data_IF_377345677005
#
_entry.id   IF_377345677005
#
_cell.length_a   1.000
_cell.length_b   1.000
_cell.length_c   1.000
_cell.angle_alpha   90.00
_cell.angle_beta   90.00
_cell.angle_gamma   90.00
#
_symmetry.space_group_name_H-M   'P 1'
#
loop_
_entity.id
_entity.type
_entity.pdbx_description
1 polymer ?
#
# COMPACT_ATOMS: atom_id res chain seq x y z
N UNK A 1 -8.62 -19.88 10.96
CA UNK A 1 -9.44 -18.59 10.20
C UNK A 1 -9.84 -17.56 10.34
N UNK A 2 -9.64 -16.45 10.39
CA UNK A 2 -9.96 -15.40 10.67
C UNK A 2 -11.50 -15.01 10.07
N UNK A 3 -12.35 -14.25 11.09
CA UNK A 3 -13.62 -13.69 10.60
C UNK A 3 -13.32 -12.64 9.62
N UNK A 4 -12.54 -12.01 8.87
CA UNK A 4 -12.26 -11.12 8.61
C UNK A 4 -11.43 -11.42 7.21
N UNK A 5 -11.70 -10.83 6.30
CA UNK A 5 -10.75 -10.56 5.06
C UNK A 5 -11.04 -9.35 4.49
N UNK A 6 -10.09 -8.82 3.51
CA UNK A 6 -10.32 -7.54 3.10
C UNK A 6 -9.83 -7.38 1.35
N UNK A 7 -9.07 -8.61 1.28
CA UNK A 7 -8.96 -9.09 -0.39
C UNK A 7 -8.78 -10.08 -0.66
N UNK A 8 -10.31 -9.78 -1.65
CA UNK A 8 -10.84 -11.00 -2.22
C UNK A 8 -11.07 -10.73 -3.91
N UNK A 9 -10.73 -11.62 -4.79
CA UNK A 9 -11.56 -11.69 -6.04
C UNK A 9 -12.42 -12.31 -6.66
N UNK A 10 -13.39 -12.24 -7.32
CA UNK A 10 -13.99 -12.80 -7.87
C UNK A 10 -14.22 -12.88 -9.43
N UNK A 11 -15.13 -13.66 -10.12
CA UNK A 11 -15.21 -13.10 -11.69
C UNK A 11 -15.27 -12.27 -11.74
N UNK A 12 -15.45 -11.16 -11.50
CA UNK A 12 -15.51 -9.83 -12.17
C UNK A 12 -14.52 -8.94 -12.34
N UNK A 13 -13.63 -9.58 -12.24
CA UNK A 13 -12.03 -9.94 -12.68
C UNK A 13 -11.61 -10.59 -13.46
N UNK A 14 -10.77 -10.82 -14.45
CA UNK A 14 -10.39 -11.50 -15.05
C UNK A 14 -9.58 -12.70 -14.32
N UNK A 15 -9.34 -12.68 -13.37
CA UNK A 15 -8.30 -13.74 -12.51
C UNK A 15 -8.99 -13.83 -11.55
N UNK A 16 -9.83 -14.13 -11.04
CA UNK A 16 -10.92 -14.62 -9.93
C UNK A 16 -12.06 -15.89 -10.88
N UNK A 17 -12.37 -16.87 -9.97
CA UNK A 17 -13.05 -18.01 -10.19
C UNK A 17 -14.66 -17.75 -9.74
N UNK A 18 -14.64 -17.31 -8.85
CA UNK A 18 -16.13 -17.18 -8.42
C UNK A 18 -16.98 -15.75 -8.14
N UNK A 19 -17.92 -16.24 -8.91
CA UNK A 19 -18.92 -15.05 -8.78
C UNK A 19 -18.88 -14.21 -7.44
N UNK A 20 -19.43 -12.87 -8.13
CA UNK A 20 -19.77 -12.22 -6.61
C UNK A 20 -20.12 -12.55 -5.49
N UNK A 21 -21.42 -12.95 -6.09
CA UNK A 21 -22.94 -13.41 -5.57
C UNK A 21 -22.52 -14.90 -4.70
N UNK A 22 -21.46 -16.17 -5.45
CA UNK A 22 -21.28 -16.80 -5.07
C UNK A 22 -20.11 -17.05 -3.77
N UNK A 23 -18.90 -16.00 -3.98
CA UNK A 23 -17.85 -15.09 -3.03
C UNK A 23 -18.49 -15.26 -2.17
N UNK A 24 -19.75 -14.14 -2.00
CA UNK A 24 -20.46 -14.20 -0.62
C UNK A 24 -21.01 -14.98 0.22
N UNK A 25 -21.86 -16.29 -0.76
CA UNK A 25 -21.75 -17.39 0.06
C UNK A 25 -20.15 -18.59 0.81
N UNK A 26 -19.31 -18.10 -0.42
CA UNK A 26 -18.33 -18.57 0.05
C UNK A 26 -17.65 -18.19 1.48
N UNK A 27 -17.61 -16.31 1.88
CA UNK A 27 -17.61 -15.97 2.93
C UNK A 27 -18.08 -16.47 3.93
N UNK A 28 -19.46 -16.68 4.00
CA UNK A 28 -20.45 -16.94 5.02
C UNK A 28 -19.98 -18.62 5.69
N UNK A 29 -19.58 -19.41 4.09
CA UNK A 29 -19.41 -21.31 4.52
C UNK A 29 -18.41 -20.84 5.16
N UNK A 30 -17.21 -20.21 5.04
CA UNK A 30 -15.79 -19.80 5.93
C UNK A 30 -16.39 -18.82 7.21
N UNK A 31 -17.22 -18.64 7.62
CA UNK A 31 -17.42 -17.96 8.84
C UNK A 31 -17.00 -16.41 9.09
N UNK A 32 -16.37 -15.99 7.60
CA UNK A 32 -16.35 -14.34 7.82
C UNK A 32 -17.29 -13.78 8.31
N UNK A 33 -17.40 -12.58 8.99
CA UNK A 33 -18.46 -11.64 9.20
C UNK A 33 -18.56 -9.90 8.65
N UNK A 34 -16.90 -9.76 8.23
CA UNK A 34 -16.78 -8.79 7.21
C UNK A 34 -15.81 -8.94 6.42
N UNK A 35 -15.97 -8.59 4.90
CA UNK A 35 -14.81 -8.54 4.12
C UNK A 35 -15.01 -7.56 3.16
N UNK A 36 -14.17 -7.87 2.01
CA UNK A 36 -13.96 -6.34 0.77
C UNK A 36 -14.03 -7.20 -0.29
N UNK A 37 -15.02 -7.11 -1.50
CA UNK A 37 -14.49 -7.83 -2.59
C UNK A 37 -13.81 -6.32 -3.19
N UNK A 38 -12.35 -6.60 -4.06
CA UNK A 38 -11.42 -5.68 -4.13
C UNK A 38 -10.60 -6.21 -5.46
N UNK A 39 -11.94 -6.61 -6.88
CA UNK A 39 -11.35 -7.20 -8.07
C UNK A 39 -10.75 -6.03 -8.83
N UNK A 40 -9.45 -6.87 -9.62
CA UNK A 40 -8.26 -6.11 -10.20
C UNK A 40 -9.41 -5.08 -11.43
N UNK A 41 -8.87 -3.80 -11.18
CA UNK A 41 -9.31 -2.53 -12.18
C UNK A 41 -10.84 -2.38 -12.18
N UNK A 42 -11.92 -3.01 -11.55
CA UNK A 42 -13.36 -3.07 -11.84
C UNK A 42 -13.85 -2.87 -10.45
N UNK A 43 -15.07 -2.37 -10.39
CA UNK A 43 -15.98 -2.51 -8.96
C UNK A 43 -16.97 -2.87 -9.70
N UNK A 44 -17.16 -3.56 -10.49
CA UNK A 44 -18.64 -4.52 -11.56
C UNK A 44 -19.30 -5.70 -10.76
N UNK A 45 -18.43 -6.06 -9.71
CA UNK A 45 -18.84 -7.05 -9.17
C UNK A 45 -19.58 -6.77 -7.33
N UNK A 46 -19.24 -5.30 -6.90
CA UNK A 46 -19.28 -4.74 -5.69
C UNK A 46 -20.68 -5.21 -4.89
N UNK A 47 -21.76 -4.53 -6.25
CA UNK A 47 -23.01 -4.24 -5.48
C UNK A 47 -23.76 -5.56 -5.28
N UNK A 48 -23.35 -6.62 -6.44
CA UNK A 48 -23.83 -8.16 -6.37
C UNK A 48 -23.43 -8.58 -4.97
N UNK A 49 -22.53 -8.47 -4.95
CA UNK A 49 -21.33 -9.14 -3.56
C UNK A 49 -22.05 -8.72 -2.03
N UNK A 50 -22.28 -6.83 -2.43
CA UNK A 50 -22.68 -6.96 -0.80
C UNK A 50 -24.07 -6.98 -0.71
N UNK A 51 -25.28 -7.14 -1.74
CA UNK A 51 -26.32 -7.02 -1.51
C UNK A 51 -26.57 -8.62 -1.16
N UNK A 52 -25.48 -9.74 -2.02
CA UNK A 52 -25.84 -10.83 -1.35
C UNK A 52 -25.07 -11.52 -0.06
N UNK A 53 -24.10 -10.21 0.71
CA UNK A 53 -23.77 -10.37 1.95
C UNK A 53 -24.49 -10.39 3.03
N UNK A 54 -25.23 -8.88 2.75
CA UNK A 54 -26.51 -8.33 3.66
C UNK A 54 -27.49 -9.69 3.86
N UNK A 55 -27.74 -10.30 2.85
CA UNK A 55 -28.91 -11.60 3.11
C UNK A 55 -28.30 -12.43 3.92
N UNK A 56 -27.23 -12.87 3.63
CA UNK A 56 -26.39 -13.87 4.49
C UNK A 56 -25.81 -13.59 6.10
N UNK A 57 -26.01 -12.05 6.44
CA UNK A 57 -25.32 -11.75 7.43
C UNK A 57 -23.41 -11.36 7.36
N UNK A 58 -23.05 -11.33 6.12
CA UNK A 58 -21.28 -10.90 5.94
C UNK A 58 -21.98 -9.72 5.70
N UNK A 59 -21.25 -8.45 6.74
CA UNK A 59 -20.66 -7.26 6.42
C UNK A 59 -20.06 -6.99 5.41
N UNK A 60 -20.06 -5.68 4.56
CA UNK A 60 -19.02 -6.04 3.59
C UNK A 60 -18.36 -4.32 3.08
N UNK A 61 -17.16 -3.99 2.89
CA UNK A 61 -16.72 -2.58 2.51
C UNK A 61 -16.96 -2.95 1.04
N UNK A 62 -17.00 -1.94 0.25
CA UNK A 62 -16.57 -1.61 -1.16
C UNK A 62 -15.59 -1.18 -1.01
N UNK A 63 -15.26 -2.03 -2.26
CA UNK A 63 -13.46 -2.05 -2.22
C UNK A 63 -12.75 -2.69 -3.95
N UNK A 64 -11.62 -2.22 -4.35
CA UNK A 64 -11.35 -2.40 -5.72
C UNK A 64 -9.44 -2.38 -5.40
N UNK A 65 -9.00 -3.28 -6.34
CA UNK A 65 -7.65 -3.62 -6.68
C UNK A 65 -7.20 -2.52 -7.71
N UNK A 66 -6.31 -1.74 -8.09
CA UNK A 66 -5.74 -0.89 -8.94
C UNK A 66 -4.58 -1.81 -9.17
N UNK A 67 -4.33 -1.92 -10.57
CA UNK A 67 -2.94 -2.19 -10.85
C UNK A 67 -2.47 -0.76 -11.06
N UNK A 68 -0.79 -0.65 -10.76
CA UNK A 68 -0.04 0.82 -10.73
C UNK A 68 1.02 0.79 -10.92
N UNK A 69 1.64 1.63 -11.19
CA UNK A 69 3.77 1.89 -11.46
C UNK A 69 4.15 2.78 -10.57
N UNK A 70 5.31 2.55 -10.38
CA UNK A 70 6.36 3.75 -9.57
C UNK A 70 7.00 3.30 -10.21
N UNK A 71 7.41 4.63 -10.99
CA UNK A 71 8.82 5.04 -11.63
C UNK A 71 8.28 4.23 -12.92
N UNK A 72 7.64 3.65 -13.92
CA UNK A 72 7.18 2.80 -15.12
C UNK A 72 7.82 1.40 -14.80
N UNK A 73 8.49 1.23 -13.73
CA UNK A 73 9.28 -0.09 -13.58
C UNK A 73 9.00 -0.99 -12.56
N UNK A 74 8.52 -0.92 -11.58
CA UNK A 74 8.03 -1.20 -9.85
C UNK A 74 6.35 -1.82 -10.28
N UNK A 75 5.96 -2.65 -10.49
CA UNK A 75 4.89 -3.08 -10.54
C UNK A 75 4.61 -2.75 -8.60
N UNK A 76 3.11 -2.52 -8.99
CA UNK A 76 2.21 -1.91 -7.43
C UNK A 76 0.90 -2.32 -7.62
N UNK A 77 0.20 -2.93 -6.62
CA UNK A 77 -1.04 -2.78 -6.61
C UNK A 77 -1.44 -1.52 -5.21
N UNK A 78 -2.92 -0.73 -5.11
CA UNK A 78 -3.07 -0.15 -4.18
C UNK A 78 -5.01 -0.47 -4.36
N UNK A 79 -4.83 -1.02 -2.94
CA UNK A 79 -6.55 -0.95 -2.44
C UNK A 79 -7.02 -0.19 -2.03
N UNK A 80 -8.51 -0.01 -2.58
CA UNK A 80 -9.60 0.74 -2.17
C UNK A 80 -10.35 0.59 -1.43
N UNK A 81 -10.30 1.14 -0.45
CA UNK A 81 -11.54 0.74 0.54
C UNK A 81 -12.59 2.25 0.82
N UNK A 82 -14.06 1.71 1.14
CA UNK A 82 -14.94 2.79 1.06
C UNK A 82 -14.79 3.64 0.04
N UNK A 83 -15.09 3.23 -0.87
CA UNK A 83 -14.97 3.85 -1.94
C UNK A 83 -16.69 4.42 -2.67
N UNK A 84 -16.81 5.19 -3.37
CA UNK A 84 -17.89 5.20 -4.36
C UNK A 84 -17.52 4.79 -5.50
N UNK A 85 -18.44 3.05 -5.59
CA UNK A 85 -18.41 2.84 -6.51
C UNK A 85 -19.09 3.52 -8.28
N UNK A 86 -19.35 4.34 -7.85
CA UNK A 86 -20.11 5.01 -9.37
C UNK A 86 -19.24 6.43 -9.83
N UNK A 87 -18.00 6.23 -9.29
CA UNK A 87 -17.36 7.56 -8.97
C UNK A 87 -16.81 7.47 -10.49
N UNK A 88 -16.54 8.61 -11.26
CA UNK A 88 -16.44 8.69 -12.98
C UNK A 88 -14.87 8.62 -13.16
N UNK A 89 -13.79 8.69 -11.84
CA UNK A 89 -12.32 8.77 -11.95
C UNK A 89 -12.15 7.47 -11.97
N UNK A 90 -12.94 6.34 -11.02
CA UNK A 90 -12.48 4.85 -11.29
C UNK A 90 -13.28 4.26 -12.78
N UNK A 91 -14.69 4.63 -12.85
CA UNK A 91 -15.04 4.27 -14.33
C UNK A 91 -14.14 4.34 -15.32
N UNK A 92 -13.14 5.66 -15.24
CA UNK A 92 -12.44 6.06 -16.61
C UNK A 92 -11.16 5.31 -16.48
N UNK A 93 -10.66 5.15 -15.06
CA UNK A 93 -9.70 3.82 -15.22
C UNK A 93 -10.16 2.74 -15.21
N UNK A 94 -10.80 2.17 -15.18
CA UNK A 94 -11.33 0.69 -15.48
C UNK A 94 -11.74 0.67 -16.82
N UNK A 95 -12.27 1.53 -17.68
CA UNK A 95 -12.60 1.35 -19.10
C UNK A 95 -10.98 2.05 -19.29
N UNK A 96 -9.80 2.17 -19.53
CA UNK A 96 -8.78 2.72 -19.91
C UNK A 96 -7.87 1.46 -20.14
N UNK A 97 -7.91 0.97 -18.67
CA UNK A 97 -7.14 -0.27 -18.34
C UNK A 97 -8.10 -1.31 -19.39
N UNK A 98 -9.38 -1.38 -19.39
CA UNK A 98 -9.91 -2.44 -20.35
C UNK A 98 -9.76 -2.07 -22.19
N UNK A 99 -9.44 -0.82 -22.43
CA UNK A 99 -9.26 -0.78 -23.80
C UNK A 99 -7.86 -1.03 -24.30
N UNK A 100 -6.52 -1.19 -23.14
CA UNK A 100 -5.18 -1.10 -22.71
C UNK A 100 -5.01 -2.51 -22.97
N UNK A 101 -5.71 -3.59 -22.56
CA UNK A 101 -5.86 -5.07 -22.50
C UNK A 101 -6.63 -5.60 -23.89
N UNK A 102 -7.71 -5.02 -24.45
CA UNK A 102 -7.67 -5.51 -25.58
C UNK A 102 -6.83 -4.82 -26.77
N UNK A 103 -6.44 -3.82 -26.72
CA UNK A 103 -4.83 -3.72 -27.69
C UNK A 103 -3.83 -4.60 -27.25
N UNK A 104 -3.44 -4.90 -25.85
CA UNK A 104 -2.47 -6.03 -25.87
C UNK A 104 -2.62 -6.87 -26.66
N UNK A 105 -3.94 -7.61 -25.90
CA UNK A 105 -4.36 -8.76 -26.57
C UNK A 105 -4.24 -8.65 -28.36
N UNK A 106 -4.74 -8.00 -28.36
CA UNK A 106 -5.13 -8.08 -30.36
C UNK A 106 -3.53 -8.24 -30.58
N UNK A 107 -2.38 -7.34 -30.06
CA UNK A 107 -0.87 -7.28 -30.31
C UNK A 107 -0.68 -8.27 -30.26
N UNK A 108 -0.50 -9.35 -29.05
CA UNK A 108 -0.38 -10.75 -29.01
C UNK A 108 -0.25 -11.60 -29.43
N UNK A 109 -1.69 -12.15 -29.82
CA UNK A 109 -1.95 -12.46 -31.14
C UNK A 109 -1.53 -11.78 -32.64
N UNK A 110 -1.17 -10.78 -33.09
CA UNK A 110 0.08 -10.43 -34.11
C UNK A 110 1.23 -10.77 -34.03
N UNK A 111 1.61 -10.89 -32.44
CA UNK A 111 3.25 -12.04 -32.40
C UNK A 111 2.99 -13.11 -32.57
N UNK A 112 2.16 -13.50 -31.87
CA UNK A 112 2.12 -15.13 -32.07
C UNK A 112 2.42 -15.50 -33.35
N UNK A 113 1.03 -14.74 -34.31
CA UNK A 113 1.26 -14.96 -35.90
C UNK A 113 2.47 -14.67 -36.77
N UNK A 114 3.10 -13.70 -36.31
CA UNK A 114 4.53 -13.10 -36.60
C UNK A 114 5.38 -14.42 -36.25
N UNK A 115 5.60 -15.24 -35.63
CA UNK A 115 6.33 -16.62 -34.94
C UNK A 115 5.83 -17.31 -36.10
N UNK A 116 5.14 -17.34 -37.21
CA UNK A 116 4.60 -18.56 -37.75
C UNK A 116 3.57 -19.14 -37.05
N UNK A 117 2.86 -19.02 -35.77
CA UNK A 117 2.14 -19.86 -35.23
C UNK A 117 0.54 -19.77 -35.77
N UNK A 118 -0.14 -20.81 -36.53
CA UNK A 118 -1.62 -20.41 -37.02
C UNK A 118 -2.73 -20.97 -35.75
N UNK A 119 -3.58 -20.05 -35.68
CA UNK A 119 -4.36 -20.05 -34.63
C UNK A 119 -5.59 -19.55 -35.15
N UNK A 120 -6.99 -20.34 -35.10
CA UNK A 120 -8.65 -19.77 -35.53
C UNK A 120 -8.82 -17.84 -34.68
N UNK A 121 -8.32 -17.03 -35.28
CA UNK A 121 -8.51 -15.56 -34.67
C UNK A 121 -9.73 -15.34 -34.17
N UNK A 122 -10.77 -15.71 -34.84
CA UNK A 122 -12.62 -15.62 -34.75
C UNK A 122 -13.00 -16.23 -33.35
N UNK A 123 -12.06 -17.89 -33.40
CA UNK A 123 -12.75 -18.69 -32.72
C UNK A 123 -12.25 -17.72 -30.81
N UNK A 124 -10.76 -17.52 -31.06
CA UNK A 124 -10.33 -17.29 -30.02
C UNK A 124 -10.94 -15.71 -29.16
N UNK A 125 -11.09 -15.01 -30.24
CA UNK A 125 -11.81 -13.59 -30.12
C UNK A 125 -13.59 -14.06 -29.25
N UNK A 126 -14.25 -15.08 -29.55
CA UNK A 126 -15.60 -15.50 -29.71
C UNK A 126 -15.42 -15.82 -27.93
N UNK A 127 -14.17 -16.65 -27.21
CA UNK A 127 -13.81 -17.25 -25.82
C UNK A 127 -13.65 -15.83 -24.99
N UNK A 128 -13.16 -14.62 -25.71
CA UNK A 128 -12.46 -13.68 -25.02
C UNK A 128 -13.64 -12.94 -24.10
N UNK A 129 -13.07 -12.61 -22.90
CA UNK A 129 -13.94 -11.93 -21.80
C UNK A 129 -13.51 -10.22 -21.93
N UNK A 130 -14.56 -9.61 -22.94
CA UNK A 130 -14.77 -7.93 -22.86
C UNK A 130 -13.40 -8.12 -23.80
N UNK A 131 -13.20 -8.59 -25.23
CA UNK A 131 -12.23 -8.49 -25.76
C UNK A 131 -10.76 -8.65 -25.28
N UNK A 132 -10.46 -9.25 -24.03
CA UNK A 132 -9.25 -9.69 -23.58
C UNK A 132 -9.27 -11.21 -23.56
N UNK A 133 -7.91 -11.36 -24.15
CA UNK A 133 -8.19 -12.72 -24.68
C UNK A 133 -6.88 -13.12 -23.92
N UNK A 134 -7.10 -14.29 -23.00
CA UNK A 134 -5.60 -15.11 -22.42
C UNK A 134 -5.08 -16.04 -23.37
N UNK A 135 -3.41 -15.80 -22.73
CA UNK A 135 -2.90 -16.60 -23.43
C UNK A 135 -3.07 -18.24 -23.85
N UNK A 136 -3.62 -18.86 -22.82
CA UNK A 136 -4.15 -20.28 -23.11
C UNK A 136 -5.49 -20.15 -23.83
N UNK A 137 -6.45 -19.40 -24.25
CA UNK A 137 -7.30 -19.60 -25.31
C UNK A 137 -6.11 -19.23 -26.62
N UNK A 138 -5.22 -18.91 -26.77
CA UNK A 138 -4.62 -18.70 -28.22
C UNK A 138 -3.56 -20.16 -28.30
N UNK A 139 -2.99 -20.80 -26.88
CA UNK A 139 -2.69 -22.18 -27.13
C UNK A 139 -3.43 -23.00 -27.38
N UNK A 140 -4.06 -23.22 -27.15
CA UNK A 140 -5.70 -24.35 -27.24
C UNK A 140 -5.75 -23.86 -28.55
N UNK A 141 -5.89 -23.12 -29.09
CA UNK A 141 -6.10 -22.85 -30.81
C UNK A 141 -5.18 -23.74 -31.36
N UNK A 142 -3.69 -22.94 -31.16
CA UNK A 142 -2.58 -23.08 -31.71
C UNK A 142 -2.13 -24.34 -31.82
N UNK A 143 -2.34 -25.19 -30.28
CA UNK A 143 -1.96 -26.46 -30.49
C UNK A 143 -3.28 -27.74 -30.84
N UNK A 144 -4.12 -27.16 -31.24
CA UNK A 144 -5.18 -27.96 -32.06
C UNK A 144 -4.94 -28.00 -33.42
N UNK A 145 -4.15 -27.07 -34.07
CA UNK A 145 -3.93 -27.15 -35.42
C UNK A 145 -2.56 -27.63 -35.71
N UNK A 146 -3.22 -28.72 -37.11
CA UNK A 146 -2.40 -29.69 -37.59
C UNK A 146 -1.01 -28.67 -38.28
N UNK A 147 -0.89 -27.93 -38.58
CA UNK A 147 -0.39 -27.47 -39.50
C UNK A 147 1.29 -26.77 -38.61
N UNK A 148 0.25 -27.09 -37.49
CA UNK A 148 1.92 -26.06 -35.70
C UNK A 148 2.81 -27.36 -35.80
N UNK A 149 2.11 -28.70 -35.87
CA UNK A 149 2.96 -29.79 -34.96
C UNK A 149 4.42 -29.96 -35.65
N UNK A 150 4.47 -29.35 -36.64
CA UNK A 150 6.06 -29.57 -36.96
C UNK A 150 6.81 -27.89 -36.81
N UNK A 151 6.30 -27.32 -36.35
CA UNK A 151 6.87 -25.50 -35.51
C UNK A 151 7.83 -25.85 -34.61
N UNK A 152 8.79 -25.32 -34.61
CA UNK A 152 9.96 -25.17 -33.61
C UNK A 152 9.87 -24.63 -31.77
N UNK A 153 9.07 -23.84 -31.99
CA UNK A 153 8.30 -23.22 -31.25
C UNK A 153 6.71 -24.16 -30.32
N UNK A 154 6.34 -24.93 -30.70
CA UNK A 154 5.15 -25.70 -30.65
C UNK A 154 5.34 -27.32 -30.74
N UNK A 155 6.43 -27.70 -30.88
CA UNK A 155 6.54 -29.30 -31.12
C UNK A 155 7.13 -29.89 -29.32
N UNK A 156 7.42 -28.80 -28.78
CA UNK A 156 8.18 -29.11 -27.14
C UNK A 156 6.92 -29.00 -26.61
N UNK A 157 5.59 -28.33 -26.58
CA UNK A 157 4.60 -28.42 -26.13
C UNK A 157 3.66 -29.51 -26.48
N UNK A 158 3.64 -30.34 -27.58
CA UNK A 158 3.14 -31.75 -28.12
C UNK A 158 3.71 -32.88 -27.31
N UNK A 159 5.20 -32.91 -27.30
CA UNK A 159 5.94 -34.05 -27.08
C UNK A 159 7.31 -33.19 -26.19
N UNK A 160 7.35 -34.21 -25.28
CA UNK A 160 8.58 -33.80 -24.24
C UNK A 160 7.93 -33.20 -23.02
N UNK A 161 8.53 -33.12 -21.85
CA UNK A 161 7.93 -32.49 -20.57
C UNK A 161 7.51 -31.42 -20.32
N UNK A 162 7.40 -30.18 -21.52
CA UNK A 162 6.33 -29.12 -21.70
C UNK A 162 4.97 -29.33 -22.04
N UNK A 163 4.70 -30.61 -22.60
CA UNK A 163 3.49 -31.28 -23.16
C UNK A 163 2.74 -31.83 -21.96
N UNK A 164 3.36 -31.86 -20.67
CA UNK A 164 2.58 -31.94 -19.40
C UNK A 164 1.71 -30.94 -18.73
N UNK A 165 1.86 -29.59 -19.51
CA UNK A 165 1.06 -28.38 -18.81
C UNK A 165 1.18 -27.73 -20.05
N UNK A 166 0.71 -27.77 -21.54
CA UNK A 166 1.06 -27.40 -22.60
C UNK A 166 0.48 -25.98 -22.39
N UNK A 167 -0.64 -25.55 -21.95
CA UNK A 167 -1.11 -24.05 -22.30
C UNK A 167 -0.30 -22.78 -21.55
N UNK A 168 -0.47 -23.52 -20.04
CA UNK A 168 0.74 -22.56 -19.36
C UNK A 168 2.26 -22.50 -19.54
N UNK A 169 2.80 -23.84 -20.55
CA UNK A 169 3.95 -23.72 -20.51
C UNK A 169 3.83 -22.93 -22.61
N UNK A 170 2.92 -22.95 -23.28
CA UNK A 170 3.07 -21.66 -24.02
C UNK A 170 3.01 -20.38 -23.46
N UNK A 171 2.19 -19.82 -22.55
CA UNK A 171 2.30 -18.60 -21.90
C UNK A 171 4.23 -18.40 -21.62
N UNK A 172 4.46 -19.54 -20.79
CA UNK A 172 5.58 -19.15 -20.33
C UNK A 172 6.81 -19.40 -21.21
N UNK A 173 6.54 -19.98 -22.50
CA UNK A 173 7.56 -20.28 -23.51
C UNK A 173 7.88 -18.36 -24.68
N UNK A 174 6.34 -18.08 -24.79
CA UNK A 174 6.04 -17.00 -25.29
C UNK A 174 5.39 -15.63 -25.49
N UNK A 175 4.78 -15.98 -24.05
CA UNK A 175 3.97 -14.53 -23.52
C UNK A 175 4.29 -13.91 -22.95
N UNK A 176 5.02 -14.80 -21.50
CA UNK A 176 5.96 -14.19 -20.47
C UNK A 176 6.92 -12.64 -20.60
N UNK A 177 7.08 -12.37 -19.65
CA UNK A 177 8.05 -10.89 -19.81
C UNK A 177 9.77 -11.46 -20.58
N UNK A 178 10.04 -10.71 -21.90
CA UNK A 178 11.47 -11.34 -22.06
C UNK A 178 10.91 -12.01 -23.16
N UNK A 179 9.83 -12.56 -23.70
CA UNK A 179 9.57 -13.75 -24.49
C UNK A 179 8.90 -13.04 -25.95
N UNK A 180 9.05 -13.85 -27.12
CA UNK A 180 8.94 -13.52 -27.92
C UNK A 180 7.41 -12.74 -28.55
N UNK A 181 6.41 -13.20 -27.91
CA UNK A 181 4.87 -12.65 -28.11
C UNK A 181 4.56 -11.88 -26.60
N UNK A 182 5.34 -11.16 -25.81
CA UNK A 182 5.12 -10.47 -24.67
C UNK A 182 4.87 -9.38 -25.26
N UNK A 183 4.03 -8.44 -24.80
CA UNK A 183 3.44 -7.47 -24.62
C UNK A 183 3.07 -6.81 -23.69
N UNK A 184 4.12 -5.40 -23.53
CA UNK A 184 3.67 -4.64 -21.97
C UNK A 184 2.42 -4.15 -22.09
N UNK A 185 2.05 -4.32 -20.76
CA UNK A 185 0.63 -3.38 -20.83
C UNK A 185 1.64 -2.11 -19.67
N UNK A 186 0.91 -0.82 -19.60
CA UNK A 186 1.41 0.23 -19.24
C UNK A 186 0.03 0.19 -18.06
N UNK A 187 0.08 0.86 -16.57
CA UNK A 187 -1.15 0.74 -16.09
C UNK A 187 -0.09 2.53 -15.60
N UNK A 188 -1.32 3.04 -14.80
CA UNK A 188 -1.26 4.32 -14.25
C UNK A 188 -0.39 4.20 -13.37
N UNK A 189 0.22 5.40 -12.73
CA UNK A 189 1.08 5.47 -11.78
C UNK A 189 0.32 5.40 -10.46
N UNK A 190 1.17 4.90 -9.15
CA UNK A 190 1.03 5.05 -7.82
C UNK A 190 0.01 6.26 -7.51
N UNK A 191 0.81 7.56 -7.30
CA UNK A 191 0.25 8.61 -7.11
C UNK A 191 -1.49 8.84 -7.86
N UNK A 192 -1.55 8.71 -9.53
CA UNK A 192 -2.92 8.39 -9.77
C UNK A 192 -3.83 7.67 -9.14
N UNK A 193 -3.45 6.17 -8.98
CA UNK A 193 -4.05 5.48 -8.27
C UNK A 193 -4.94 5.73 -6.96
N UNK A 194 -3.44 6.17 -5.96
CA UNK A 194 -3.82 6.88 -5.20
C UNK A 194 -5.02 7.99 -5.01
N UNK A 195 -4.81 8.91 -5.56
CA UNK A 195 -5.78 9.91 -6.09
C UNK A 195 -6.93 9.63 -6.68
N UNK A 196 -7.35 8.39 -7.64
CA UNK A 196 -8.86 8.25 -7.64
C UNK A 196 -9.12 7.65 -6.69
N UNK A 197 -9.17 6.81 -6.25
CA UNK A 197 -9.54 6.09 -4.81
C UNK A 197 -9.72 7.66 -4.11
N UNK A 198 -8.85 8.31 -3.32
CA UNK A 198 -9.13 9.78 -2.81
C UNK A 198 -10.15 10.69 -3.58
N UNK A 199 -10.68 10.29 -4.39
CA UNK A 199 -11.59 11.27 -5.25
C UNK A 199 -12.89 9.99 -5.02
N UNK A 200 -13.01 9.37 -5.82
CA UNK A 200 -14.12 8.63 -5.06
C UNK A 200 -14.27 8.19 -3.42
N UNK A 201 -13.48 9.47 -2.36
CA UNK A 201 -14.17 8.84 -1.15
C UNK A 201 -13.24 7.82 -0.55
N UNK A 202 -12.84 7.05 -0.95
CA UNK A 202 -12.16 5.67 -0.38
C UNK A 202 -10.34 5.96 0.40
N UNK A 203 -10.16 4.87 1.10
CA UNK A 203 -9.05 4.90 2.12
C UNK A 203 -7.79 4.18 0.66
N UNK A 204 -6.57 4.71 0.41
CA UNK A 204 -5.84 4.13 -0.79
C UNK A 204 -4.75 2.93 0.59
N UNK A 205 -4.34 1.97 -0.01
CA UNK A 205 -3.81 1.20 0.73
C UNK A 205 -3.01 0.21 -0.06
N UNK A 206 -1.38 0.14 0.08
CA UNK A 206 -0.91 -0.72 -0.16
C UNK A 206 -0.97 -2.14 -0.35
N UNK A 207 -1.27 -2.63 -1.69
CA UNK A 207 -1.43 -4.17 -1.29
C UNK A 207 -0.13 -5.00 -1.11
N UNK A 208 -0.19 -6.21 -0.78
CA UNK A 208 0.58 -7.26 -0.67
C UNK A 208 2.09 -6.55 -0.81
N UNK A 209 2.49 -5.59 0.19
CA UNK A 209 3.91 -5.52 -0.41
C UNK A 209 5.31 -6.51 -0.09
N UNK A 210 5.33 -7.80 1.02
CA UNK A 210 6.09 -8.59 0.55
C UNK A 210 6.10 -8.94 -0.84
N UNK A 211 5.39 -9.39 -1.69
CA UNK A 211 5.14 -10.10 -3.06
C UNK A 211 5.92 -8.90 -3.94
N UNK A 212 5.65 -7.73 -3.72
CA UNK A 212 5.68 -6.79 -4.86
C UNK A 212 7.33 -6.27 -4.31
N UNK A 213 7.89 -6.23 -3.12
CA UNK A 213 8.47 -5.36 -2.93
C UNK A 213 9.90 -6.23 -2.21
N UNK A 214 8.97 -7.69 -1.18
CA UNK A 214 10.21 -7.92 -0.33
C UNK A 214 10.01 -7.85 0.50
N UNK A 215 11.68 -7.43 1.41
CA UNK A 215 11.64 -7.04 2.76
C UNK A 215 12.98 -5.39 2.36
N UNK A 216 12.86 -4.71 1.26
CA UNK A 216 13.52 -4.11 0.74
C UNK A 216 12.75 -2.87 1.77
N UNK A 217 13.73 -2.40 2.25
CA UNK A 217 13.32 -1.32 3.36
C UNK A 217 13.08 0.12 2.57
N UNK A 218 14.50 0.43 1.79
CA UNK A 218 15.14 1.79 1.25
C UNK A 218 13.55 1.81 -0.06
N UNK A 219 13.26 0.54 -0.84
CA UNK A 219 12.41 0.45 -1.98
C UNK A 219 10.70 0.99 -1.17
N UNK A 220 10.44 0.28 -0.06
CA UNK A 220 9.52 0.44 1.05
C UNK A 220 9.19 2.57 1.51
N UNK A 221 10.33 2.42 1.95
CA UNK A 221 10.58 3.70 1.94
C UNK A 221 10.10 4.71 0.81
N UNK A 222 10.31 4.65 -0.06
CA UNK A 222 10.14 4.91 -1.80
C UNK A 222 8.86 5.09 -1.74
N UNK A 223 7.94 3.78 -1.31
CA UNK A 223 6.90 3.88 -2.27
C UNK A 223 6.22 4.39 -0.69
N UNK A 224 6.18 3.80 0.28
CA UNK A 224 5.44 4.65 1.13
C UNK A 224 5.64 6.70 1.49
N UNK A 225 6.47 6.97 0.52
CA UNK A 225 6.64 8.46 0.37
C UNK A 225 5.41 8.98 -0.14
N UNK A 226 5.00 8.29 -0.92
CA UNK A 226 3.34 8.36 -1.53
C UNK A 226 2.16 8.51 -0.39
N UNK A 227 1.15 9.48 -0.62
CA UNK A 227 0.12 9.52 0.08
C UNK A 227 -0.76 8.26 0.60
N UNK A 228 -0.33 7.43 0.64
CA UNK A 228 -1.10 6.16 1.15
C UNK A 228 -1.70 6.58 2.43
N UNK A 229 -2.80 5.78 2.47
CA UNK A 229 -4.00 5.96 4.05
C UNK A 229 -3.38 4.49 4.87
N UNK A 230 -2.60 3.45 4.32
CA UNK A 230 -2.55 2.04 4.98
C UNK A 230 -2.02 1.47 4.17
N UNK A 231 -1.32 0.38 4.33
CA UNK A 231 -0.61 -0.83 4.06
C UNK A 231 -1.40 -2.21 4.29
N UNK A 232 -1.29 -3.14 3.39
CA UNK A 232 -1.45 -4.64 3.80
C UNK A 232 -0.55 -4.99 4.56
N UNK A 233 -0.91 -5.53 5.77
CA UNK A 233 0.06 -6.08 6.31
C UNK A 233 0.39 -7.46 6.60
N UNK A 234 -1.26 -8.03 7.04
CA UNK A 234 -1.62 -9.30 7.01
C UNK A 234 -1.79 -10.08 6.04
N UNK A 235 -1.16 -10.94 4.93
CA UNK A 235 -1.44 -11.22 3.36
C UNK A 235 -0.65 -12.40 3.76
N UNK A 236 -1.36 -13.15 2.19
CA UNK A 236 -0.75 -14.86 2.07
C UNK A 236 0.22 -14.98 2.06
N UNK A 237 1.03 -13.84 1.35
CA UNK A 237 2.66 -13.57 1.00
C UNK A 237 3.31 -13.38 2.12
N UNK A 238 3.05 -12.88 3.26
CA UNK A 238 3.51 -12.47 4.37
C UNK A 238 3.93 -14.02 5.85
N UNK A 239 4.89 -14.10 5.91
CA UNK A 239 5.28 -14.66 7.44
C UNK A 239 5.75 -13.88 8.87
N UNK A 240 5.78 -14.44 9.96
CA UNK A 240 5.83 -13.46 11.03
C UNK A 240 7.06 -12.49 10.83
N UNK A 241 8.31 -12.62 10.04
CA UNK A 241 9.09 -11.55 9.70
C UNK A 241 8.75 -10.58 9.14
N UNK A 242 8.39 -10.94 7.71
CA UNK A 242 7.57 -9.82 6.69
C UNK A 242 6.59 -9.03 7.33
N UNK A 243 5.54 -9.69 8.36
CA UNK A 243 4.41 -9.06 8.74
C UNK A 243 5.18 -8.08 10.11
N UNK A 244 6.09 -8.04 11.02
CA UNK A 244 6.63 -7.75 11.81
C UNK A 244 7.32 -6.02 10.88
N UNK A 245 8.32 -6.63 9.82
CA UNK A 245 8.90 -5.54 8.91
C UNK A 245 7.76 -4.58 8.43
N UNK A 246 7.00 -5.33 7.98
CA UNK A 246 5.76 -3.97 7.29
C UNK A 246 4.85 -3.19 8.69
N UNK A 247 4.54 -4.28 9.84
CA UNK A 247 4.09 -3.44 10.99
C UNK A 247 4.89 -2.09 11.42
N UNK A 248 6.10 -1.93 11.13
CA UNK A 248 7.05 -1.06 11.76
C UNK A 248 7.23 -0.11 10.36
N UNK A 249 7.03 -0.29 9.18
CA UNK A 249 7.06 0.70 8.78
C UNK A 249 5.49 1.06 8.71
N UNK A 250 4.56 0.40 8.27
CA UNK A 250 3.25 1.31 9.13
C UNK A 250 3.15 2.25 10.45
N UNK A 251 3.85 1.83 11.17
CA UNK A 251 3.55 2.58 12.50
C UNK A 251 4.69 3.61 12.22
N UNK A 252 5.32 3.53 11.85
CA UNK A 252 6.50 5.02 11.26
C UNK A 252 6.11 5.84 10.73
N UNK A 253 5.46 5.11 9.60
CA UNK A 253 4.29 6.19 8.66
C UNK A 253 3.11 6.83 9.17
N UNK A 254 2.59 5.97 10.23
CA UNK A 254 1.47 6.55 10.76
C UNK A 254 0.03 6.39 9.95
N UNK A 255 0.09 4.78 9.53
CA UNK A 255 -0.30 4.35 8.29
C UNK A 255 -1.38 3.26 9.07
N UNK A 256 -2.56 2.94 8.40
CA UNK A 256 -3.78 1.88 8.91
C UNK A 256 -2.94 0.45 8.48
N UNK A 257 -3.47 -0.32 9.15
CA UNK A 257 -3.21 -1.61 9.40
C UNK A 257 -3.97 -2.66 8.64
N UNK A 258 -4.21 -3.30 7.45
CA UNK A 258 -5.25 -4.10 6.63
C UNK A 258 -4.47 -5.52 6.90
N UNK A 259 -5.32 -6.29 6.33
CA UNK A 259 -5.07 -7.37 5.56
C UNK A 259 -6.11 -7.69 4.75
N UNK A 260 -5.43 -9.40 4.22
CA UNK A 260 -6.89 -9.90 3.59
C UNK A 260 -5.79 -11.03 2.74
N UNK A 261 -7.07 -12.18 1.80
CA UNK A 261 -6.47 -13.81 1.85
C UNK A 261 -5.77 -13.58 0.26
N UNK A 262 -5.78 -12.06 -0.31
CA UNK A 262 -6.03 -12.29 -1.99
C UNK A 262 -6.37 -13.52 -2.95
N UNK A 263 -7.55 -14.03 -2.37
CA UNK A 263 -8.07 -15.10 -3.01
C UNK A 263 -8.59 -15.24 -4.15
N UNK A 264 -8.62 -16.19 -5.08
CA UNK A 264 -8.61 -16.21 -6.49
C UNK A 264 -9.11 -17.57 -6.98
N UNK A 265 -9.38 -18.25 -6.06
CA UNK A 265 -9.97 -19.85 -6.69
C UNK A 265 -8.60 -20.46 -7.07
N UNK A 266 -9.14 -20.61 -8.61
CA UNK A 266 -8.26 -21.57 -8.81
C UNK A 266 -7.03 -21.19 -9.60
N UNK A 267 -7.00 -20.22 -9.40
CA UNK A 267 -5.11 -19.49 -9.67
C UNK A 267 -4.22 -19.43 -8.66
N UNK A 268 -5.11 -19.81 -7.22
CA UNK A 268 -4.35 -19.46 -6.26
C UNK A 268 -5.11 -21.04 -5.26
N UNK A 269 -4.80 -22.14 -5.65
CA UNK A 269 -5.95 -23.05 -5.06
C UNK A 269 -5.44 -23.72 -3.41
N UNK A 270 -4.64 -23.29 -2.99
CA UNK A 270 -3.74 -22.96 -1.52
C UNK A 270 -4.61 -22.29 -0.84
N UNK A 271 -5.07 -20.88 -1.25
CA UNK A 271 -5.69 -20.09 -0.49
C UNK A 271 -6.69 -19.53 -0.19
N UNK A 272 -7.63 -19.63 0.85
CA UNK A 272 -8.98 -19.26 1.43
C UNK A 272 -9.48 -18.39 1.73
N UNK A 273 -10.59 -17.50 1.25
CA UNK A 273 -10.94 -16.73 2.15
C UNK A 273 -11.15 -16.97 4.14
N UNK A 274 -10.27 -15.95 4.36
CA UNK A 274 -10.25 -15.91 5.82
C UNK A 274 -9.09 -16.73 6.34
N UNK A 275 -7.92 -16.76 5.24
CA UNK A 275 -7.37 -17.51 5.53
C UNK A 275 -5.73 -17.20 6.51
N UNK A 276 -5.75 -16.05 6.52
CA UNK A 276 -4.94 -15.16 6.93
C UNK A 276 -4.74 -14.76 8.57
N UNK A 277 -3.61 -14.74 9.30
CA UNK A 277 -2.99 -14.93 10.80
C UNK A 277 -3.17 -13.47 10.95
N UNK A 278 -3.87 -12.66 11.44
CA UNK A 278 -3.86 -11.63 12.01
C UNK A 278 -2.96 -11.49 13.33
N UNK A 279 -2.90 -12.33 13.70
CA UNK A 279 -2.27 -12.35 15.02
C UNK A 279 -3.25 -11.57 16.97
N UNK A 280 -4.62 -12.07 16.26
CA UNK A 280 -5.57 -11.55 17.21
C UNK A 280 -6.01 -10.40 16.87
N UNK A 281 -5.46 -9.65 16.45
CA UNK A 281 -5.36 -8.15 16.11
C UNK A 281 -6.89 -7.74 14.94
N UNK A 282 -7.73 -8.57 14.61
CA UNK A 282 -9.08 -9.01 13.65
C UNK A 282 -9.78 -7.08 14.12
N UNK A 283 -10.18 -7.57 15.59
CA UNK A 283 -10.64 -6.46 16.12
C UNK A 283 -10.34 -4.82 15.98
N UNK A 284 -9.27 -4.68 16.67
CA UNK A 284 -8.15 -3.68 16.31
C UNK A 284 -8.37 -3.00 14.80
N UNK A 285 -8.08 -3.84 13.74
CA UNK A 285 -8.02 -3.77 12.19
C UNK A 285 -9.44 -3.36 11.64
N UNK A 286 -10.24 -3.81 12.25
CA UNK A 286 -11.83 -3.67 11.75
C UNK A 286 -12.55 -2.52 12.55
N UNK A 287 -12.11 -1.97 13.60
CA UNK A 287 -12.36 -0.73 14.20
C UNK A 287 -12.02 0.18 13.46
N UNK A 288 -10.42 0.49 13.54
CA UNK A 288 -9.94 1.18 13.35
C UNK A 288 -10.07 1.63 11.59
N UNK A 289 -10.22 0.87 10.59
CA UNK A 289 -10.45 0.60 9.41
C UNK A 289 -12.21 0.91 9.08
N UNK A 290 -13.36 0.87 10.15
CA UNK A 290 -14.13 1.03 9.76
C UNK A 290 -14.68 2.93 9.97
N UNK A 291 -13.78 3.42 11.23
CA UNK A 291 -13.85 4.74 11.68
C UNK A 291 -12.94 5.63 10.98
N UNK A 292 -11.69 5.13 10.23
CA UNK A 292 -11.29 5.52 8.78
C UNK A 292 -12.12 5.81 7.37
N UNK A 293 -12.97 4.82 7.25
CA UNK A 293 -13.83 4.84 6.07
C UNK A 293 -15.10 5.65 6.11
N UNK A 294 -15.69 5.57 7.57
CA UNK A 294 -16.53 6.49 7.81
C UNK A 294 -16.31 8.20 8.19
N UNK A 295 -14.43 8.28 8.06
CA UNK A 295 -14.26 9.79 8.32
C UNK A 295 -13.77 10.73 7.05
N UNK A 296 -13.54 9.15 5.80
CA UNK A 296 -12.99 9.46 4.28
C UNK A 296 -11.86 9.46 4.78
N UNK A 297 -10.71 9.91 3.24
CA UNK A 297 -9.70 9.93 2.91
C UNK A 297 -9.13 11.43 3.10
N UNK A 298 -7.77 12.00 3.50
CA UNK A 298 -6.50 11.15 4.08
C UNK A 298 -7.16 10.89 5.31
N UNK A 299 -6.57 9.36 5.71
CA UNK A 299 -6.43 9.08 6.56
C UNK A 299 -5.57 9.63 7.60
N UNK A 300 -6.03 10.24 8.79
CA UNK A 300 -5.05 10.60 9.72
C UNK A 300 -4.97 9.74 11.10
N UNK A 301 -3.91 9.01 11.34
CA UNK A 301 -3.34 8.35 12.30
C UNK A 301 -3.96 9.06 13.36
N UNK A 302 -5.10 8.90 14.45
CA UNK A 302 -5.35 9.61 15.58
C UNK A 302 -4.17 9.39 16.53
N UNK A 303 -3.09 10.43 16.17
CA UNK A 303 -2.14 10.63 16.82
C UNK A 303 -1.79 9.45 17.73
N UNK A 304 -0.54 8.92 17.91
CA UNK A 304 0.20 8.59 19.08
C UNK A 304 0.30 10.28 19.01
N UNK A 305 -0.26 10.49 20.52
CA UNK A 305 0.05 11.72 20.89
C UNK A 305 1.72 11.51 20.61
N UNK A 306 2.37 11.99 20.24
CA UNK A 306 3.59 12.39 20.58
C UNK A 306 3.04 13.81 21.01
N UNK A 307 2.97 13.40 22.81
CA UNK A 307 3.55 14.13 23.40
C UNK A 307 5.45 13.82 23.31
N UNK A 308 5.49 15.00 22.58
CA UNK A 308 6.95 15.39 22.87
C UNK A 308 7.32 15.68 23.93
N UNK A 309 7.68 14.68 24.67
CA UNK A 309 8.37 15.31 25.85
C UNK A 309 8.70 16.66 26.33
N UNK A 310 8.32 17.70 27.30
CA UNK A 310 8.52 18.83 27.17
C UNK A 310 8.65 19.26 28.23
N UNK A 311 9.79 19.64 28.79
CA UNK A 311 10.47 20.08 30.35
C UNK A 311 10.19 21.64 29.82
N UNK A 312 9.15 22.41 30.64
CA UNK A 312 9.36 23.95 30.70
C UNK A 312 9.45 24.96 31.81
N UNK A 313 10.56 25.41 31.97
CA UNK A 313 10.46 26.73 33.08
C UNK A 313 10.82 27.94 32.37
N UNK A 314 10.46 28.64 33.39
CA UNK A 314 11.04 30.08 33.64
C UNK A 314 12.08 30.52 34.48
N UNK A 315 13.01 31.16 33.83
CA UNK A 315 13.86 31.75 34.86
C UNK A 315 14.18 33.13 34.39
N UNK A 316 14.42 33.64 35.61
CA UNK A 316 15.00 34.97 35.93
C UNK A 316 16.60 35.26 35.58
N UNK A 317 17.19 35.88 34.35
CA UNK A 317 18.70 35.72 34.39
C UNK A 317 19.11 36.94 35.53
N UNK A 318 19.90 36.14 36.22
CA UNK A 318 21.06 37.36 37.58
C UNK A 318 22.41 37.25 36.93
N UNK A 319 22.83 36.39 36.01
CA UNK A 319 24.08 37.37 35.21
C UNK A 319 24.05 38.90 35.12
N UNK A 320 25.11 39.45 36.01
CA UNK A 320 25.03 40.92 35.45
C UNK A 320 25.37 41.50 34.21
N UNK A 321 25.84 40.92 32.97
CA UNK A 321 25.46 41.47 31.69
C UNK A 321 24.52 40.58 31.40
N UNK A 322 23.76 39.52 31.32
CA UNK A 322 22.63 38.81 30.50
C UNK A 322 23.48 37.47 30.26
N UNK A 323 22.94 37.06 29.01
CA UNK A 323 22.97 35.96 28.29
C UNK A 323 23.55 36.48 26.89
N UNK A 324 25.18 36.98 27.35
CA UNK A 324 26.45 37.34 26.34
C UNK A 324 26.62 36.63 25.75
N UNK A 325 28.19 36.98 25.16
CA UNK A 325 29.04 35.66 24.62
C UNK A 325 29.45 34.81 25.65
N UNK A 326 30.14 35.15 26.53
CA UNK A 326 30.33 34.00 27.46
C UNK A 326 29.66 32.94 28.13
N UNK A 327 28.27 33.41 28.70
CA UNK A 327 27.32 32.40 29.70
C UNK A 327 26.09 31.83 28.29
N UNK A 328 25.80 32.56 27.23
CA UNK A 328 25.46 32.37 26.02
C UNK A 328 26.31 30.84 25.16
N UNK A 329 27.46 31.01 25.27
CA UNK A 329 28.26 29.72 25.00
C UNK A 329 28.70 28.29 25.88
N UNK A 330 28.38 28.93 27.16
CA UNK A 330 29.01 27.82 28.20
C UNK A 330 27.27 26.93 28.09
N UNK A 331 26.37 28.13 28.04
CA UNK A 331 25.17 27.16 28.03
C UNK A 331 25.16 26.82 26.25
N UNK A 332 25.29 26.82 25.60
CA UNK A 332 25.40 26.05 24.01
C UNK A 332 26.44 24.69 24.39
N UNK A 333 27.23 24.59 25.00
CA UNK A 333 28.56 23.77 24.74
C UNK A 333 27.65 22.95 26.04
N UNK A 334 26.60 22.92 26.92
CA UNK A 334 26.01 22.24 28.01
C UNK A 334 24.95 21.16 26.88
N UNK A 335 23.88 22.26 26.33
CA UNK A 335 22.85 21.40 25.54
C UNK A 335 23.05 21.20 24.28
N UNK A 336 24.21 20.99 24.09
CA UNK A 336 24.59 20.20 22.93
C UNK A 336 25.40 18.49 23.40
N UNK A 337 25.32 17.95 24.56
CA UNK A 337 25.55 17.08 25.16
C UNK A 337 24.30 15.68 24.85
N UNK A 338 23.14 16.93 24.93
CA UNK A 338 21.72 15.87 24.86
C UNK A 338 21.31 15.82 23.94
N UNK A 339 20.64 14.72 23.86
CA UNK A 339 19.74 14.40 22.09
C UNK A 339 18.28 15.25 22.33
N UNK A 340 17.99 15.83 23.08
CA UNK A 340 16.73 16.57 23.01
C UNK A 340 17.65 17.68 22.82
N UNK A 341 16.27 19.16 21.64
CA UNK A 341 16.95 20.21 21.39
C UNK A 341 16.25 20.84 22.68
N UNK A 342 16.77 22.02 23.23
CA UNK A 342 16.71 23.38 24.03
C UNK A 342 16.53 24.72 23.70
N UNK A 343 15.26 25.08 23.39
CA UNK A 343 15.04 26.25 23.44
C UNK A 343 14.48 27.66 24.18
N UNK A 344 15.24 29.05 24.20
CA UNK A 344 14.80 30.02 25.06
C UNK A 344 13.94 30.95 24.54
N UNK A 345 13.01 31.41 24.77
CA UNK A 345 12.16 32.11 24.28
C UNK A 345 12.14 33.73 25.49
N UNK A 346 12.20 34.20 24.70
CA UNK A 346 11.66 35.92 25.30
C UNK A 346 10.95 36.92 24.49
N UNK A 347 9.49 36.74 25.00
CA UNK A 347 8.44 37.63 23.96
C UNK A 347 8.50 36.71 22.64
N UNK A 348 7.70 37.12 21.44
CA UNK A 348 7.64 36.49 20.32
C UNK A 348 9.11 35.80 19.92
N UNK A 349 9.93 35.95 20.41
CA UNK A 349 11.21 35.13 19.56
C UNK A 349 11.74 34.49 20.57
N UNK A 350 11.79 33.03 20.16
CA UNK A 350 12.18 31.63 20.06
C UNK A 350 13.61 31.70 19.49
N UNK A 351 14.35 30.93 19.82
CA UNK A 351 15.95 30.29 19.63
C UNK A 351 16.61 28.83 19.58
N UNK A 352 17.01 27.72 18.95
CA UNK A 352 17.83 27.26 19.44
C UNK A 352 18.98 27.79 20.38
N UNK A 353 19.01 26.84 21.47
CA UNK A 353 20.63 27.30 22.72
C UNK A 353 21.73 26.86 21.51
N UNK A 354 21.60 25.56 20.97
CA UNK A 354 22.82 25.38 20.15
C UNK A 354 23.56 26.51 19.21
N UNK A 355 22.89 27.51 18.30
CA UNK A 355 23.16 28.04 17.81
C UNK A 355 23.63 29.48 18.58
N UNK A 356 24.53 29.83 19.91
CA UNK A 356 25.51 31.06 20.40
C UNK A 356 25.26 32.34 19.81
N UNK A 357 25.18 32.67 18.64
CA UNK A 357 24.97 34.08 17.81
C UNK A 357 23.37 34.02 17.47
N UNK A 358 22.40 33.31 17.49
CA UNK A 358 20.88 33.39 17.98
C UNK A 358 20.41 33.71 19.33
N UNK A 359 21.24 33.15 20.03
CA UNK A 359 20.75 33.47 21.60
C UNK A 359 21.54 34.68 21.88
N UNK A 360 23.01 35.17 21.62
CA UNK A 360 23.49 36.42 22.14
C UNK A 360 22.20 37.73 21.32
N UNK A 361 21.95 37.24 20.38
CA UNK A 361 20.88 38.17 19.34
C UNK A 361 19.49 38.81 20.06
N UNK A 362 19.43 37.45 20.54
CA UNK A 362 18.17 37.88 21.86
C UNK A 362 18.34 39.47 22.89
N UNK A 363 19.09 39.35 22.90
CA UNK A 363 19.55 40.46 23.33
C UNK A 363 19.01 40.31 25.34
N UNK A 364 19.16 39.19 25.57
CA UNK A 364 18.81 39.23 26.85
C UNK A 364 19.10 39.47 28.08
N UNK A 365 19.10 40.36 28.95
CA UNK A 365 19.78 41.20 30.15
C UNK A 365 19.25 40.59 31.46
N UNK A 366 19.95 40.93 32.27
CA UNK A 366 19.70 40.68 34.05
C UNK A 366 18.42 41.37 34.43
N UNK A 367 18.29 40.47 35.09
CA UNK A 367 16.28 40.95 35.53
C UNK A 367 15.26 39.90 34.35
N UNK A 368 15.65 39.91 33.12
CA UNK A 368 14.91 39.16 32.01
C UNK A 368 14.23 38.02 32.53
N UNK A 369 13.12 37.94 32.42
CA UNK A 369 12.59 36.47 32.03
C UNK A 369 12.41 36.32 30.99
N UNK A 370 12.72 34.70 30.74
CA UNK A 370 13.06 33.58 29.77
C UNK A 370 12.41 32.49 29.68
N UNK A 371 11.77 31.82 28.90
CA UNK A 371 10.69 30.55 28.96
C UNK A 371 12.09 29.30 28.24
N UNK A 372 12.55 28.74 28.75
CA UNK A 372 13.25 27.47 28.41
C UNK A 372 12.36 26.49 28.50
N UNK A 373 12.56 25.54 26.96
CA UNK A 373 11.93 24.77 26.41
C UNK A 373 12.73 23.47 26.07
N UNK A 374 12.96 22.31 26.62
CA UNK A 374 13.60 21.05 26.27
C UNK A 374 12.41 19.73 25.15
N UNK A 375 12.72 20.13 24.10
CA UNK A 375 12.22 19.12 23.50
C UNK A 375 12.93 17.60 22.96
N UNK A 376 12.69 16.76 22.95
CA UNK A 376 12.90 15.55 23.24
C UNK A 376 12.66 14.22 23.77
N UNK A 377 13.24 13.11 23.65
CA UNK A 377 12.89 11.56 23.87
C UNK A 377 13.44 11.63 25.89
N UNK A 378 14.33 12.20 25.36
CA UNK A 378 15.13 12.64 26.64
C UNK A 378 14.83 13.54 27.90
N UNK A 379 13.38 14.53 27.23
CA UNK A 379 13.35 15.84 27.92
C UNK A 379 13.05 15.96 29.42
N UNK A 380 12.42 15.12 29.64
CA UNK A 380 12.11 14.82 31.24
C UNK A 380 13.15 14.39 32.32
N UNK A 381 14.43 13.86 31.45
CA UNK A 381 15.06 13.80 32.42
C UNK A 381 16.44 14.58 32.22
N UNK A 382 16.44 15.43 30.90
CA UNK A 382 17.42 16.44 30.86
C UNK A 382 16.69 17.78 30.97
N UNK A 383 15.72 17.70 31.41
CA UNK A 383 15.09 19.71 31.45
C UNK A 383 15.32 19.62 33.04
N UNK A 384 15.61 18.90 34.26
CA UNK A 384 15.86 19.16 35.11
C UNK A 384 17.16 19.76 35.29
N UNK A 385 18.13 18.78 34.50
CA UNK A 385 19.73 19.32 34.52
C UNK A 385 19.93 20.56 34.18
N UNK A 386 18.93 21.38 32.75
CA UNK A 386 19.23 22.09 32.40
C UNK A 386 18.99 23.35 33.13
N UNK A 387 17.62 23.11 33.89
CA UNK A 387 17.40 24.21 35.22
C UNK A 387 18.37 24.75 36.05
N UNK A 388 18.59 23.36 36.34
CA UNK A 388 20.16 23.66 37.92
C UNK A 388 20.94 24.06 36.85
N UNK A 389 21.70 23.81 36.07
CA UNK A 389 22.31 24.47 34.78
C UNK A 389 22.70 26.60 34.91
N UNK A 390 20.76 26.53 34.88
CA UNK A 390 20.50 27.89 35.06
C UNK A 390 20.78 28.66 36.51
N UNK A 391 20.17 27.71 37.11
CA UNK A 391 20.36 28.43 38.48
C UNK A 391 21.95 28.20 38.88
N UNK A 392 22.95 27.59 38.43
CA UNK A 392 23.83 27.55 38.82
C UNK A 392 24.92 28.52 38.56
N UNK A 393 25.02 28.86 36.83
CA UNK A 393 25.32 29.70 36.21
C UNK A 393 25.01 31.04 35.75
N UNK A 394 23.25 31.16 35.96
CA UNK A 394 23.04 32.60 35.26
C UNK A 394 21.96 33.31 35.87
#
# INVERSE_FOLDING_TARGET
MSWLDLHLHSSASLDGEVSPRGLAELCRQENLTLAALTDHNTTSGVNEFMWRGAQLGLRSIPGIELDCMLNEAIHLHVLGYGIDITNAALCEIEESVRQKMRQASQRQMDAVEQLGIRFDRDAVLAQSRDGTVAAETIAESALSDPSNRAHPLIRPLLDGDLSKRPLVNFYWLLCAPGKPAYVPVTFISASQAIAAIHTAGGLAVLAHPGANLGMNEGLAETVLSLPFDGIEVFSSYHDAEMTAFYWTLAEKHGLLLTGGSDFHGRIKPDIRPGGVNYYHREYEIRDTLLAAVAAGPPYRSPGKTEERKMYAFEYTITDPIGLHARPAGELAKEVKKYASKVFISKGDKRVDVSRLMAVMAMGVKTGDTVRVEVEGDDAEQVGPQVEAFFQEKF
#
